data_IF_524766911580
#
_entry.id   IF_524766911580
#
_cell.length_a   1.000
_cell.length_b   1.000
_cell.length_c   1.000
_cell.angle_alpha   90.00
_cell.angle_beta   90.00
_cell.angle_gamma   90.00
#
_symmetry.space_group_name_H-M   'P 1'
#
loop_
_entity.id
_entity.type
_entity.pdbx_description
1 polymer ?
#
# COMPACT_ATOMS: atom_id res chain seq x y z
N UNK A 1 23.59 0.29 -10.40
CA UNK A 1 23.30 0.57 -8.79
C UNK A 1 20.96 0.34 -8.87
N UNK A 2 21.16 -0.16 -7.87
CA UNK A 2 19.66 -0.66 -7.31
C UNK A 2 18.55 0.90 -7.25
N UNK A 3 17.64 1.17 -8.39
CA UNK A 3 17.11 2.46 -7.60
C UNK A 3 16.49 1.65 -6.68
N UNK A 4 16.71 3.00 -5.52
CA UNK A 4 15.60 2.82 -4.07
C UNK A 4 14.53 3.24 -4.64
N UNK A 5 14.09 2.27 -4.15
CA UNK A 5 11.97 2.36 -4.03
C UNK A 5 11.26 3.18 -2.86
N UNK A 6 10.27 3.53 -2.99
CA UNK A 6 9.56 4.31 -1.82
C UNK A 6 10.58 5.46 -0.93
N UNK A 7 10.74 6.40 -1.99
CA UNK A 7 11.33 7.88 -1.28
C UNK A 7 10.35 8.65 -1.38
N UNK A 8 10.95 9.75 -1.07
CA UNK A 8 9.87 11.05 -0.46
C UNK A 8 9.00 11.33 -1.81
N UNK A 9 10.50 11.79 -2.99
CA UNK A 9 9.64 12.06 -4.09
C UNK A 9 9.13 11.20 -4.93
N UNK A 10 9.26 9.47 -4.66
CA UNK A 10 8.78 8.74 -5.77
C UNK A 10 8.49 7.64 -4.65
N UNK A 11 7.23 7.70 -4.01
CA UNK A 11 6.83 6.70 -3.17
C UNK A 11 6.20 5.19 -4.17
N UNK A 12 6.55 4.50 -2.99
CA UNK A 12 5.99 2.85 -3.38
C UNK A 12 4.38 2.91 -4.00
N UNK A 13 3.79 2.71 -4.52
CA UNK A 13 2.80 2.76 -5.24
C UNK A 13 2.15 1.12 -5.26
N UNK A 14 1.05 1.03 -3.98
CA UNK A 14 0.56 -0.51 -3.93
C UNK A 14 -0.57 -0.56 -4.17
N UNK A 15 -1.50 -1.51 -5.15
CA UNK A 15 -2.51 -1.57 -5.46
C UNK A 15 -3.27 -3.07 -4.83
N UNK A 16 -3.75 -3.11 -3.34
CA UNK A 16 -4.54 -3.72 -3.15
C UNK A 16 -5.81 -4.23 -4.08
N UNK A 17 -6.06 -5.46 -4.31
CA UNK A 17 -7.67 -6.28 -4.62
C UNK A 17 -8.44 -7.42 -3.52
N UNK A 18 -9.52 -6.37 -3.10
CA UNK A 18 -10.24 -6.88 -1.80
C UNK A 18 -9.85 -6.26 -0.77
N UNK A 19 -11.08 -6.21 -0.23
CA UNK A 19 -11.44 -4.82 0.93
C UNK A 19 -11.80 -5.94 2.27
N UNK A 20 -11.59 -7.19 2.00
CA UNK A 20 -11.75 -7.80 3.53
C UNK A 20 -10.38 -7.82 4.31
N UNK A 21 -10.42 -8.15 6.17
CA UNK A 21 -9.55 -8.23 6.66
C UNK A 21 -8.03 -8.05 6.50
N UNK A 22 -7.46 -9.41 5.99
CA UNK A 22 -6.36 -9.18 4.96
C UNK A 22 -5.79 -8.06 4.47
N UNK A 23 -6.73 -7.35 3.16
CA UNK A 23 -6.59 -6.03 2.79
C UNK A 23 -5.89 -5.36 3.93
N UNK A 24 -6.81 -4.82 4.52
CA UNK A 24 -6.57 -4.23 5.33
C UNK A 24 -5.45 -4.24 6.32
N UNK A 25 -5.07 -5.46 7.06
CA UNK A 25 -3.90 -5.93 7.47
C UNK A 25 -2.56 -5.36 6.77
N UNK A 26 -2.90 -5.71 5.37
CA UNK A 26 -1.66 -5.76 4.57
C UNK A 26 -1.64 -4.09 4.20
N UNK A 27 -2.34 -3.17 4.30
CA UNK A 27 -2.55 -1.59 4.38
C UNK A 27 -1.86 -1.43 4.82
N UNK A 28 -2.46 -1.54 6.40
CA UNK A 28 -2.01 -1.19 7.69
C UNK A 28 -0.51 -1.17 7.92
N UNK A 29 0.33 -2.74 7.46
CA UNK A 29 1.59 -2.91 7.55
C UNK A 29 2.31 -2.27 6.90
N UNK A 30 1.79 -1.72 5.60
CA UNK A 30 2.51 -1.08 4.48
C UNK A 30 2.81 0.24 5.10
N UNK A 31 1.30 0.92 5.82
CA UNK A 31 1.43 2.72 5.81
C UNK A 31 2.43 2.44 7.38
N UNK A 32 2.46 1.64 8.03
CA UNK A 32 3.29 1.46 9.02
C UNK A 32 5.33 1.69 9.39
N UNK A 33 5.33 1.63 7.70
CA UNK A 33 6.96 1.66 7.40
C UNK A 33 7.21 2.96 7.39
N UNK A 34 8.04 3.25 8.17
CA UNK A 34 9.00 4.64 8.36
C UNK A 34 10.28 4.68 7.56
N UNK A 35 10.63 3.81 6.85
CA UNK A 35 11.95 3.85 6.02
C UNK A 35 11.44 4.23 4.36
N UNK A 36 10.42 3.67 3.81
CA UNK A 36 9.60 3.30 2.77
C UNK A 36 8.57 4.29 2.90
N UNK A 37 8.13 5.33 2.29
CA UNK A 37 7.35 6.21 2.00
C UNK A 37 6.09 5.27 0.51
N UNK A 38 5.26 4.63 0.91
CA UNK A 38 4.20 3.95 0.87
C UNK A 38 2.95 4.82 0.18
N UNK A 39 2.56 4.49 -0.83
CA UNK A 39 0.72 4.95 -1.11
C UNK A 39 0.19 3.95 -1.37
N UNK A 40 -1.09 3.53 -1.23
CA UNK A 40 -1.73 2.36 -0.89
C UNK A 40 -3.14 3.12 -1.89
N UNK A 41 -3.72 2.29 -2.74
CA UNK A 41 -4.96 2.25 -3.22
C UNK A 41 -5.68 0.82 -2.73
N UNK A 42 -6.31 0.69 -2.14
CA UNK A 42 -7.68 -0.60 -2.40
C UNK A 42 -8.60 -0.63 -3.24
N UNK A 43 -8.43 -2.06 -3.75
CA UNK A 43 -9.65 -1.41 -5.07
C UNK A 43 -10.82 -2.88 -4.65
N UNK A 44 -11.94 -2.93 -3.97
CA UNK A 44 -13.14 -3.93 -3.92
C UNK A 44 -14.24 -4.09 -5.14
N UNK A 45 -14.32 -5.08 -5.52
CA UNK A 45 -15.48 -5.39 -6.20
C UNK A 45 -16.86 -4.77 -5.68
N UNK A 46 -16.83 -4.77 -4.45
CA UNK A 46 -18.12 -4.71 -3.84
C UNK A 46 -18.12 -2.93 -3.32
N UNK A 47 -19.46 -2.03 -3.45
CA UNK A 47 -19.30 -1.08 -2.77
C UNK A 47 -18.98 -0.83 -1.21
N UNK A 48 -19.60 -2.00 -0.65
CA UNK A 48 -19.29 -2.23 0.89
C UNK A 48 -17.48 -2.63 1.18
N UNK A 49 -16.32 -1.78 1.90
CA UNK A 49 -15.72 -3.17 2.27
C UNK A 49 -15.85 -3.75 3.19
#
# INVERSE_FOLDING_TARGET
MATQLGTADRPLRVAIIGAGPSGFYAAGALLQQKEVAVVVDMFDRLPTP
#
